data_IF_559242874221
#
_entry.id   IF_559242874221
#
_cell.length_a   1.000
_cell.length_b   1.000
_cell.length_c   1.000
_cell.angle_alpha   90.00
_cell.angle_beta   90.00
_cell.angle_gamma   90.00
#
_symmetry.space_group_name_H-M   'P 1'
#
loop_
_entity.id
_entity.type
_entity.pdbx_description
1 polymer ?
#
# COMPACT_ATOMS: atom_id res chain seq x y z
N UNK A 1 -29.85 10.63 5.59
CA UNK A 1 -28.88 9.70 6.37
C UNK A 1 -27.58 8.66 5.93
N UNK A 2 -27.70 8.27 5.31
CA UNK A 2 -27.01 7.34 4.85
C UNK A 2 -25.44 8.32 3.98
N UNK A 3 -26.29 9.22 2.91
CA UNK A 3 -24.56 10.26 2.34
C UNK A 3 -24.55 11.21 3.35
N UNK A 4 -24.80 11.62 4.88
CA UNK A 4 -24.27 12.31 5.58
C UNK A 4 -23.44 11.48 6.13
N UNK A 5 -23.71 10.07 7.00
CA UNK A 5 -22.96 8.99 7.88
C UNK A 5 -21.40 9.26 6.85
N UNK A 6 -21.66 9.11 5.70
CA UNK A 6 -20.45 8.94 4.40
C UNK A 6 -19.88 10.00 4.98
N UNK A 7 -20.29 11.35 4.25
CA UNK A 7 -19.33 12.66 4.41
C UNK A 7 -19.29 12.41 5.90
N UNK A 8 -18.96 12.05 6.84
CA UNK A 8 -18.54 12.31 8.37
C UNK A 8 -17.72 11.15 8.35
N UNK A 9 -17.82 10.09 8.02
CA UNK A 9 -16.97 8.29 8.19
C UNK A 9 -15.69 9.18 7.10
N UNK A 10 -15.83 9.65 6.21
CA UNK A 10 -14.46 10.47 5.20
C UNK A 10 -13.96 11.51 5.82
N UNK A 11 -14.89 12.62 6.22
CA UNK A 11 -14.22 13.90 6.35
C UNK A 11 -13.19 13.80 7.92
N UNK A 12 -13.88 12.78 8.70
CA UNK A 12 -12.36 12.29 9.98
C UNK A 12 -11.34 11.56 9.33
N UNK A 13 -11.17 10.94 8.16
CA UNK A 13 -9.62 10.58 7.35
C UNK A 13 -8.62 11.53 7.81
N UNK A 14 -9.12 13.00 7.13
CA UNK A 14 -7.75 13.53 7.34
C UNK A 14 -7.12 14.18 8.83
N UNK A 15 -8.12 13.91 9.78
CA UNK A 15 -7.86 14.47 11.24
C UNK A 15 -7.40 13.13 11.78
N UNK A 16 -7.44 11.80 11.55
CA UNK A 16 -6.70 10.71 11.68
C UNK A 16 -5.83 10.45 11.40
N UNK A 17 -5.32 10.44 10.04
CA UNK A 17 -3.98 10.84 9.46
C UNK A 17 -3.04 11.88 10.10
N UNK A 18 -3.54 13.12 10.63
CA UNK A 18 -2.87 14.29 11.15
C UNK A 18 -2.42 13.63 12.79
N UNK A 19 -3.31 13.20 12.94
CA UNK A 19 -2.82 12.47 15.11
C UNK A 19 -1.93 11.64 14.81
N UNK A 20 -2.02 10.72 13.57
CA UNK A 20 -1.46 9.28 13.72
C UNK A 20 0.27 10.07 13.37
N UNK A 21 0.18 10.94 12.21
CA UNK A 21 1.81 11.52 11.91
C UNK A 21 2.47 12.49 13.36
N UNK A 22 1.50 12.91 13.84
CA UNK A 22 2.04 14.24 14.98
C UNK A 22 2.62 12.77 16.21
N UNK A 23 1.47 11.59 16.53
CA UNK A 23 1.93 10.87 17.49
C UNK A 23 2.86 9.81 17.28
N UNK A 24 3.23 9.72 15.91
CA UNK A 24 4.24 8.63 15.86
C UNK A 24 5.72 9.19 14.94
N UNK A 25 5.42 9.84 14.20
CA UNK A 25 6.61 10.93 13.78
C UNK A 25 7.20 10.44 13.20
N UNK A 26 7.47 9.35 12.67
CA UNK A 26 8.61 8.68 11.61
C UNK A 26 7.31 6.64 11.20
N UNK A 27 7.55 6.67 9.78
CA UNK A 27 7.27 5.68 9.59
C UNK A 27 8.00 4.36 10.67
N UNK A 28 7.27 3.65 10.62
CA UNK A 28 7.60 2.37 11.32
C UNK A 28 8.26 1.14 10.62
N UNK A 29 7.67 1.08 9.14
CA UNK A 29 7.65 -0.34 8.42
C UNK A 29 7.78 0.48 6.94
N UNK A 30 8.05 -0.52 5.65
CA UNK A 30 7.91 -0.17 4.72
C UNK A 30 7.16 -0.97 4.09
N UNK A 31 6.24 -0.64 2.95
CA UNK A 31 5.06 -1.37 2.15
C UNK A 31 5.52 -1.28 0.99
N UNK A 32 5.77 -2.35 0.11
CA UNK A 32 6.15 -2.46 -1.01
C UNK A 32 5.14 -2.82 -1.82
N UNK A 33 4.60 -2.17 -2.69
CA UNK A 33 3.33 -2.69 -3.50
C UNK A 33 4.08 -3.73 -4.53
N UNK A 34 3.58 -4.43 -4.80
CA UNK A 34 3.52 -5.62 -6.00
C UNK A 34 4.38 -4.88 -7.68
N UNK A 35 5.36 -5.25 -8.18
CA UNK A 35 5.28 -4.75 -9.45
C UNK A 35 6.01 -5.94 -10.32
N UNK A 36 7.22 -4.85 -11.35
CA UNK A 36 8.12 -6.22 -12.09
C UNK A 36 9.27 -5.69 -11.31
N UNK A 37 10.02 -6.59 -11.24
CA UNK A 37 11.77 -7.06 -10.77
C UNK A 37 12.83 -5.80 -10.35
N UNK A 38 11.97 -5.11 -11.71
CA UNK A 38 13.08 -3.69 -12.18
C UNK A 38 12.67 -2.81 -10.98
N UNK A 39 11.34 -2.31 -11.05
CA UNK A 39 11.21 -1.73 -9.95
C UNK A 39 11.37 -2.28 -8.41
N UNK A 40 11.49 -3.07 -8.35
CA UNK A 40 11.18 -3.85 -6.75
C UNK A 40 13.04 -4.65 -6.47
N UNK A 41 14.28 -4.07 -8.04
CA UNK A 41 15.73 -3.39 -7.42
C UNK A 41 15.72 -2.12 -7.10
N UNK A 42 14.89 -1.33 -7.41
CA UNK A 42 15.00 0.40 -6.83
C UNK A 42 14.33 0.42 -5.41
N UNK A 43 13.41 -0.57 -5.16
CA UNK A 43 12.72 -0.84 -3.86
C UNK A 43 13.56 -1.07 -2.51
N UNK A 44 14.86 -1.88 -3.16
CA UNK A 44 15.62 -2.34 -2.12
C UNK A 44 16.46 -1.97 -1.90
N UNK A 45 16.67 -0.50 -2.82
CA UNK A 45 18.00 0.41 -2.93
C UNK A 45 17.33 1.31 -1.65
N UNK A 46 16.22 1.88 -1.80
CA UNK A 46 15.28 2.47 -0.87
C UNK A 46 15.13 1.72 0.74
N UNK A 47 15.44 0.74 0.97
CA UNK A 47 15.38 -0.38 1.92
C UNK A 47 16.61 -0.35 2.53
N UNK A 48 17.78 -0.01 2.28
CA UNK A 48 19.25 -0.11 2.41
C UNK A 48 19.43 1.01 2.84
N UNK A 49 18.77 2.19 2.66
CA UNK A 49 18.62 3.52 3.92
C UNK A 49 18.20 3.23 5.16
N UNK A 50 17.15 2.61 5.22
CA UNK A 50 16.57 2.05 6.16
C UNK A 50 16.38 0.78 6.40
N UNK A 51 17.57 0.57 7.29
CA UNK A 51 17.90 -0.91 7.23
C UNK A 51 17.05 -1.32 8.75
N UNK A 52 16.60 -0.89 9.43
CA UNK A 52 16.05 -0.95 10.90
C UNK A 52 14.29 -1.21 10.34
N UNK A 53 14.03 -1.20 9.27
CA UNK A 53 12.46 -0.99 9.24
C UNK A 53 12.15 -2.27 8.47
N UNK A 54 11.00 -2.83 9.08
CA UNK A 54 10.26 -4.28 8.60
C UNK A 54 10.29 -3.72 6.78
N UNK A 55 10.41 -5.09 6.03
CA UNK A 55 9.82 -4.66 4.85
C UNK A 55 8.74 -5.50 4.25
N UNK A 56 7.16 -5.12 4.13
CA UNK A 56 6.34 -6.09 3.54
C UNK A 56 6.25 -5.71 2.35
N UNK A 57 6.32 -6.69 1.46
CA UNK A 57 6.18 -6.80 0.18
C UNK A 57 4.68 -7.68 -0.59
N UNK A 58 3.40 -6.42 -1.01
CA UNK A 58 2.12 -6.54 -1.13
C UNK A 58 2.10 -7.18 -2.42
N UNK A 59 2.20 -8.72 -2.92
CA UNK A 59 2.09 -8.87 -4.31
C UNK A 59 1.08 -10.43 -4.39
N UNK A 60 0.86 -10.52 -5.23
CA UNK A 60 0.09 -11.62 -6.17
C UNK A 60 0.91 -12.80 -5.37
N UNK A 61 0.72 -14.12 -4.98
CA UNK A 61 1.61 -15.48 -5.03
C UNK A 61 3.03 -15.99 -5.86
N UNK A 62 2.63 -15.54 -6.84
CA UNK A 62 3.16 -16.06 -8.35
C UNK A 62 4.68 -14.80 -8.06
N UNK A 63 4.09 -13.89 -7.85
CA UNK A 63 5.05 -12.45 -7.82
C UNK A 63 5.87 -12.24 -6.71
N UNK A 64 5.52 -13.01 -5.59
CA UNK A 64 5.90 -12.90 -4.43
C UNK A 64 7.19 -14.18 -4.54
N UNK A 65 6.98 -15.16 -5.13
CA UNK A 65 8.15 -15.85 -5.29
C UNK A 65 9.13 -15.65 -6.33
N UNK A 66 8.79 -14.78 -7.36
CA UNK A 66 9.60 -14.42 -8.05
C UNK A 66 10.73 -13.42 -7.23
N UNK A 67 9.81 -12.53 -6.58
CA UNK A 67 10.61 -11.55 -5.74
C UNK A 67 11.65 -12.38 -4.58
N UNK A 68 11.19 -13.38 -4.15
CA UNK A 68 11.63 -14.16 -2.86
C UNK A 68 13.32 -14.78 -3.43
N UNK A 69 12.77 -15.46 -5.31
CA UNK A 69 14.07 -16.03 -6.19
C UNK A 69 14.85 -14.94 -6.19
N UNK A 70 14.83 -13.68 -6.35
CA UNK A 70 15.32 -12.41 -7.13
C UNK A 70 16.40 -11.90 -5.62
N UNK A 71 15.83 -11.99 -4.13
CA UNK A 71 16.47 -11.67 -3.11
C UNK A 71 17.39 -12.67 -3.01
N UNK A 72 17.15 -13.81 -3.09
CA UNK A 72 18.09 -15.29 -3.03
C UNK A 72 19.18 -15.21 -3.71
N UNK A 73 19.00 -14.65 -5.11
CA UNK A 73 19.97 -14.62 -6.14
C UNK A 73 21.00 -13.92 -5.73
N UNK A 74 20.46 -12.20 -5.27
CA UNK A 74 21.47 -11.62 -4.90
C UNK A 74 22.04 -11.54 -3.29
N UNK A 75 21.40 -12.36 -2.54
CA UNK A 75 22.10 -12.35 -1.27
C UNK A 75 21.56 -11.61 -0.54
N UNK A 76 20.55 -10.99 -0.47
CA UNK A 76 20.10 -10.25 0.13
C UNK A 76 19.27 -10.74 1.93
N UNK A 77 19.58 -9.95 2.64
CA UNK A 77 19.01 -10.74 3.67
C UNK A 77 17.80 -10.83 4.11
N UNK A 78 16.75 -11.53 4.27
CA UNK A 78 15.80 -11.54 4.28
C UNK A 78 14.83 -11.81 5.98
N UNK A 79 15.56 -11.55 7.14
CA UNK A 79 15.08 -11.72 8.29
C UNK A 79 13.83 -10.97 8.80
N UNK A 80 14.03 -9.34 7.71
CA UNK A 80 13.08 -8.36 8.24
C UNK A 80 12.00 -8.35 7.12
N UNK A 81 12.25 -9.79 5.80
CA UNK A 81 11.21 -9.11 4.36
C UNK A 81 9.93 -10.02 4.81
N UNK A 82 8.87 -9.56 4.87
CA UNK A 82 7.87 -10.39 4.77
C UNK A 82 7.04 -9.94 3.71
N UNK A 83 5.92 -11.51 3.23
CA UNK A 83 5.39 -11.02 2.02
C UNK A 83 3.79 -11.57 2.53
N UNK A 84 3.06 -10.61 1.89
CA UNK A 84 1.70 -10.94 2.15
C UNK A 84 1.33 -10.83 0.19
N UNK A 85 0.64 -12.72 0.49
CA UNK A 85 0.21 -13.31 -0.76
C UNK A 85 -0.77 -13.16 -1.66
N UNK A 86 -1.98 -12.54 -0.42
CA UNK A 86 -3.62 -12.55 -0.19
C UNK A 86 -3.84 -11.93 -1.68
N UNK A 87 -3.12 -10.81 -2.17
CA UNK A 87 -3.55 -9.81 -3.14
C UNK A 87 -3.80 -10.26 -4.42
N UNK A 88 -4.88 -10.03 -4.79
CA UNK A 88 -5.14 -10.34 -6.30
C UNK A 88 -5.18 -8.95 -7.19
N UNK A 89 -5.07 -7.82 -6.77
CA UNK A 89 -5.30 -6.76 -7.41
C UNK A 89 -5.07 -5.13 -6.12
N UNK A 90 -5.19 -3.99 -7.04
CA UNK A 90 -4.33 -2.67 -6.71
C UNK A 90 -5.45 -2.62 -5.15
N UNK A 91 -6.40 -3.06 -4.95
CA UNK A 91 -7.18 -2.78 -4.19
C UNK A 91 -7.05 -3.99 -2.94
N UNK A 92 -7.47 -4.84 -3.39
CA UNK A 92 -6.57 -6.09 -2.72
C UNK A 92 -5.37 -6.33 -2.05
N UNK A 93 -4.21 -4.99 -2.91
CA UNK A 93 -3.18 -5.28 -1.65
C UNK A 93 -3.47 -4.44 -0.57
N UNK A 94 -4.14 -3.04 -0.34
CA UNK A 94 -4.20 -2.56 0.82
C UNK A 94 -4.82 -2.79 1.86
N UNK A 95 -5.96 -3.96 1.24
CA UNK A 95 -7.11 -4.92 2.22
C UNK A 95 -6.36 -5.72 2.80
N UNK A 96 -5.75 -6.50 2.32
CA UNK A 96 -5.12 -7.35 2.72
C UNK A 96 -3.16 -6.85 3.73
N UNK A 97 -2.97 -5.96 3.20
CA UNK A 97 -1.92 -5.57 4.06
C UNK A 97 -2.11 -4.78 5.17
N UNK A 98 -3.39 -3.97 5.45
CA UNK A 98 -4.06 -3.14 6.38
C UNK A 98 -4.42 -4.75 7.48
N UNK A 99 -4.86 -5.81 7.57
CA UNK A 99 -5.03 -6.38 8.52
C UNK A 99 -3.45 -7.00 9.15
N UNK A 100 -2.16 -6.84 8.20
CA UNK A 100 -1.37 -7.19 8.88
C UNK A 100 -0.27 -6.05 9.52
N UNK A 101 -0.87 -4.96 9.21
CA UNK A 101 -0.23 -4.05 9.49
C UNK A 101 -1.03 -3.01 11.14
N UNK A 102 -2.53 -3.82 11.13
CA UNK A 102 -3.54 -3.16 12.34
C UNK A 102 -2.65 -4.64 13.33
N UNK A 103 -2.57 -5.79 13.08
CA UNK A 103 -2.04 -7.07 13.77
C UNK A 103 -0.74 -6.69 14.52
N UNK A 104 0.12 -5.68 13.64
CA UNK A 104 1.22 -5.85 14.41
C UNK A 104 1.29 -4.23 14.99
N UNK A 105 0.30 -3.53 15.18
CA UNK A 105 0.38 -2.24 15.70
C UNK A 105 1.16 -1.49 15.30
N UNK A 106 1.54 -1.25 13.65
CA UNK A 106 1.84 -0.36 12.78
C UNK A 106 0.97 0.38 12.51
N UNK A 107 1.11 2.13 12.56
CA UNK A 107 0.08 3.17 12.58
C UNK A 107 0.83 3.93 10.96
N UNK A 108 2.08 3.67 10.75
CA UNK A 108 2.54 5.03 9.79
C UNK A 108 3.50 3.99 8.82
N UNK A 109 3.76 4.29 7.50
CA UNK A 109 4.21 3.18 6.59
C UNK A 109 4.81 3.98 5.83
N UNK A 110 6.38 3.19 5.05
CA UNK A 110 6.43 4.05 3.29
C UNK A 110 5.95 3.57 2.84
N UNK A 111 5.12 3.78 1.51
CA UNK A 111 4.61 3.44 0.44
C UNK A 111 4.98 3.78 -0.68
N UNK A 112 5.54 2.44 -0.78
CA UNK A 112 6.69 2.59 -2.49
C UNK A 112 5.65 1.75 -3.22
N UNK A 113 5.59 2.42 -4.81
CA UNK A 113 5.18 2.02 -5.97
C UNK A 113 5.86 2.59 -6.83
N UNK A 114 5.50 2.46 -8.36
CA UNK A 114 5.92 3.06 -9.08
C UNK A 114 5.44 4.67 -9.74
N UNK A 115 6.17 5.54 -9.75
CA UNK A 115 5.29 6.64 -10.35
C UNK A 115 4.10 6.71 -11.03
N UNK A 116 3.92 5.68 -12.10
CA UNK A 116 2.80 4.94 -12.81
C UNK A 116 1.87 5.05 -12.21
N UNK A 117 2.17 4.32 -10.97
CA UNK A 117 0.90 3.60 -9.88
C UNK A 117 0.66 4.30 -8.87
N UNK A 118 1.52 5.46 -8.58
CA UNK A 118 1.47 5.90 -7.22
C UNK A 118 -0.04 7.26 -6.85
N UNK A 119 -0.80 8.04 -7.88
CA UNK A 119 -1.86 8.47 -7.87
C UNK A 119 -3.07 7.47 -7.44
N UNK A 120 -3.04 6.25 -8.21
CA UNK A 120 -3.87 5.16 -7.71
C UNK A 120 -3.78 4.85 -6.76
N UNK A 121 -2.55 4.37 -5.87
CA UNK A 121 -2.28 3.69 -4.16
C UNK A 121 -2.50 4.97 -3.55
N UNK A 122 -2.57 6.20 -3.49
CA UNK A 122 -2.85 7.23 -2.56
C UNK A 122 -3.94 7.22 -2.90
N UNK A 123 -5.00 7.26 -3.56
CA UNK A 123 -6.51 7.45 -3.77
C UNK A 123 -6.97 6.16 -2.80
N UNK A 124 -6.33 5.06 -2.88
CA UNK A 124 -6.72 3.78 -2.37
C UNK A 124 -6.30 4.06 -0.84
N UNK A 125 -5.22 3.98 -0.48
CA UNK A 125 -4.42 4.62 0.61
C UNK A 125 -5.00 4.81 1.60
N UNK A 126 -5.68 6.65 1.34
CA UNK A 126 -6.28 7.55 1.88
C UNK A 126 -8.16 6.91 2.51
N UNK A 127 -8.33 6.19 1.82
CA UNK A 127 -9.42 5.41 2.31
C UNK A 127 -9.19 4.30 3.24
N UNK A 128 -8.71 3.17 2.32
CA UNK A 128 -8.43 2.23 3.33
C UNK A 128 -7.49 2.24 4.72
N UNK A 129 -6.39 3.03 4.70
CA UNK A 129 -5.27 2.96 5.76
C UNK A 129 -6.05 4.18 6.50
N UNK A 130 -6.32 4.96 5.49
CA UNK A 130 -6.76 6.27 6.67
C UNK A 130 -8.07 6.10 7.70
N UNK A 131 -8.50 5.39 7.11
CA UNK A 131 -10.02 4.89 7.81
C UNK A 131 -9.59 4.00 8.88
N UNK A 132 -8.58 4.00 8.99
CA UNK A 132 -8.11 2.55 10.10
C UNK A 132 -7.22 3.25 10.95
N UNK A 133 -6.42 4.63 10.97
CA UNK A 133 -5.72 5.32 11.34
C UNK A 133 -3.94 5.28 11.05
N UNK A 134 -4.24 4.51 10.04
CA UNK A 134 -2.89 4.33 9.24
C UNK A 134 -2.50 5.36 8.35
N UNK A 135 -1.37 5.79 8.62
CA UNK A 135 -0.63 7.11 8.15
C UNK A 135 0.38 6.20 7.11
N UNK A 136 0.41 7.39 5.99
CA UNK A 136 1.57 6.76 5.19
C UNK A 136 2.36 7.72 4.24
N UNK A 137 3.71 7.73 4.44
CA UNK A 137 4.42 8.37 3.76
C UNK A 137 4.64 7.77 1.99
N UNK A 138 4.01 8.06 0.84
CA UNK A 138 4.11 8.01 -0.67
C UNK A 138 5.72 7.97 -0.95
N UNK A 139 5.88 6.87 -1.13
CA UNK A 139 7.54 7.04 -2.39
C UNK A 139 7.17 6.39 -3.82
N UNK A 140 7.81 7.43 -4.53
CA UNK A 140 7.46 7.28 -6.33
C UNK A 140 8.78 6.79 -6.52
N UNK A 141 8.62 4.97 -6.82
CA UNK A 141 9.67 4.80 -7.86
C UNK A 141 9.69 4.83 -9.07
N UNK A 142 10.96 5.03 -9.92
CA UNK A 142 10.98 5.55 -11.57
C UNK A 142 10.15 4.31 -12.06
N UNK A 143 9.91 4.63 -13.21
CA UNK A 143 8.81 3.54 -14.19
C UNK A 143 9.60 3.96 -15.75
N UNK A 144 9.54 3.34 -16.35
CA UNK A 144 9.57 2.75 -18.14
C UNK A 144 8.21 3.47 -18.18
N UNK A 145 7.18 3.82 -17.71
CA UNK A 145 5.87 4.18 -18.72
C UNK A 145 5.42 5.68 -18.39
N UNK A 146 5.73 6.31 -19.62
CA UNK A 146 5.92 7.68 -20.43
C UNK A 146 4.68 8.58 -20.22
N UNK A 147 3.46 7.70 -19.97
CA UNK A 147 2.15 8.22 -19.46
C UNK A 147 1.46 7.79 -18.42
N UNK A 148 0.72 8.71 -18.30
CA UNK A 148 0.13 8.80 -16.74
C UNK A 148 -1.12 7.44 -16.68
N UNK A 149 -1.66 6.99 -15.50
CA UNK A 149 -2.58 5.90 -15.30
C UNK A 149 -4.12 6.58 -15.89
N UNK A 150 -4.59 5.38 -16.42
CA UNK A 150 -5.85 6.19 -16.91
C UNK A 150 -6.95 7.01 -15.37
N UNK A 151 -7.68 7.96 -15.69
CA UNK A 151 -8.16 8.85 -14.30
C UNK A 151 -9.48 7.76 -14.29
N UNK A 152 -9.87 7.07 -15.06
CA UNK A 152 -11.18 6.20 -15.10
C UNK A 152 -10.74 4.88 -13.97
N UNK A 153 -9.45 4.42 -14.31
CA UNK A 153 -9.15 3.61 -13.30
C UNK A 153 -8.62 3.80 -11.86
N UNK A 154 -8.20 5.19 -11.75
CA UNK A 154 -7.71 5.80 -10.01
C UNK A 154 -9.49 5.95 -9.90
N UNK A 155 -10.70 6.80 -10.58
CA UNK A 155 -12.30 6.75 -9.83
C UNK A 155 -12.56 5.33 -9.58
N UNK A 156 -12.17 4.02 -10.69
CA UNK A 156 -12.86 3.17 -10.09
C UNK A 156 -12.72 2.29 -8.71
N UNK A 157 -11.05 2.17 -8.62
CA UNK A 157 -10.53 1.59 -7.39
C UNK A 157 -10.65 2.38 -6.44
N UNK A 158 -10.75 3.79 -6.43
CA UNK A 158 -10.95 4.88 -5.42
C UNK A 158 -12.94 4.75 -5.06
N UNK A 159 -13.52 4.05 -5.58
CA UNK A 159 -15.09 3.66 -5.55
C UNK A 159 -14.74 2.53 -5.00
N UNK A 160 -14.20 1.71 -5.40
CA UNK A 160 -13.58 0.29 -4.75
C UNK A 160 -13.82 0.26 -3.36
N UNK A 161 -12.40 1.15 -3.19
CA UNK A 161 -12.07 1.44 -1.87
C UNK A 161 -13.31 2.09 -0.80
N UNK A 162 -14.26 2.95 -1.35
CA UNK A 162 -15.44 3.20 -0.70
C UNK A 162 -16.07 2.21 -0.07
N UNK A 163 -16.61 1.05 -1.36
CA UNK A 163 -17.60 0.18 -1.40
C UNK A 163 -16.86 -0.70 -0.31
N UNK A 164 -15.57 -1.16 -0.61
CA UNK A 164 -14.81 -1.88 0.83
C UNK A 164 -15.07 -1.26 2.32
N UNK A 165 -14.82 -0.27 2.64
CA UNK A 165 -14.80 0.34 3.85
C UNK A 165 -16.39 0.24 4.38
N UNK A 166 -17.64 0.19 3.74
CA UNK A 166 -18.62 -0.01 4.21
C UNK A 166 -19.24 -1.60 4.47
N UNK A 167 -18.69 -2.25 3.72
CA UNK A 167 -19.46 -4.01 3.26
C UNK A 167 -18.44 -4.92 3.29
N UNK A 168 -16.84 -3.76 4.23
CA UNK A 168 -15.85 -5.30 4.07
C UNK A 168 -15.35 -6.26 2.62
N UNK A 169 -16.59 -6.40 1.65
CA UNK A 169 -16.27 -6.89 0.63
C UNK A 169 -15.37 -5.81 -0.97
N UNK A 170 -14.31 -6.56 -1.37
CA UNK A 170 -12.79 -6.01 -1.90
C UNK A 170 -13.52 -5.43 -3.56
N UNK A 171 -14.96 -6.19 -3.81
CA UNK A 171 -15.34 -5.86 -5.17
C UNK A 171 -14.69 -6.53 -6.56
N UNK A 172 -13.23 -7.41 -5.82
CA UNK A 172 -11.95 -7.74 -7.08
C UNK A 172 -13.09 -8.50 -8.32
N UNK A 173 -14.35 -8.67 -8.11
CA UNK A 173 -14.81 -9.29 -8.97
C UNK A 173 -15.64 -8.07 -10.31
N UNK A 174 -15.56 -6.93 -10.26
CA UNK A 174 -15.84 -5.82 -10.79
C UNK A 174 -14.50 -5.22 -11.50
N UNK A 175 -13.17 -6.13 -11.71
CA UNK A 175 -12.06 -5.60 -12.58
C UNK A 175 -12.42 -5.17 -13.90
#
# INVERSE_FOLDING_TARGET
MLLLCLVLLVSIIPLRLALTVYQVQNPQAIVILGGDLQRFAEAITFTQIHPELDIWISCGERQCRGIQRFLDKIGFNQDQVYYDSCPTDTVTNFTCTLNILLNRNIRYVYLLTSDYHLSRSVAIAVIVFGSRGIAFQPISLPSTQSRQESWLVILRDFLRSLFWLFTGKTGAQFK
#
